data_IF_581406466521
#
_entry.id   IF_581406466521
#
_cell.length_a   1.000
_cell.length_b   1.000
_cell.length_c   1.000
_cell.angle_alpha   90.00
_cell.angle_beta   90.00
_cell.angle_gamma   90.00
#
_symmetry.space_group_name_H-M   'P 1'
#
loop_
_entity.id
_entity.type
_entity.pdbx_description
1 polymer ?
#
# COMPACT_ATOMS: atom_id res chain seq x y z
N UNK A 1 -3.70 3.11 38.50
CA UNK A 1 -3.41 3.03 37.36
C UNK A 1 -3.90 3.98 36.22
N UNK A 2 -3.14 5.10 36.18
CA UNK A 2 -3.08 6.71 35.47
C UNK A 2 -3.47 6.35 34.16
N UNK A 3 -4.26 7.85 33.83
CA UNK A 3 -4.59 8.55 32.35
C UNK A 3 -3.16 8.54 31.73
N UNK A 4 -2.28 8.81 32.31
CA UNK A 4 -0.90 8.92 31.37
C UNK A 4 -0.21 7.86 30.67
N UNK A 5 -0.50 6.21 31.51
CA UNK A 5 0.18 4.68 31.03
C UNK A 5 -0.47 4.91 29.35
N UNK A 6 -1.31 4.79 29.07
CA UNK A 6 -2.66 4.65 28.19
C UNK A 6 -2.21 5.50 26.99
N UNK A 7 -1.67 6.88 27.22
CA UNK A 7 -1.14 7.88 26.56
C UNK A 7 -0.32 7.48 25.54
N UNK A 8 1.02 7.37 26.18
CA UNK A 8 2.36 6.58 25.68
C UNK A 8 2.14 5.16 25.31
N UNK A 9 0.88 4.63 25.96
CA UNK A 9 1.37 3.12 25.09
C UNK A 9 0.59 3.47 23.72
N UNK A 10 -0.47 3.93 23.67
CA UNK A 10 -0.85 4.74 22.25
C UNK A 10 -0.08 5.58 21.21
N UNK A 11 0.75 5.97 21.99
CA UNK A 11 2.25 6.29 21.20
C UNK A 11 3.31 5.85 20.64
N UNK A 12 3.33 5.03 21.41
CA UNK A 12 4.24 3.43 21.01
C UNK A 12 3.98 2.86 19.77
N UNK A 13 1.93 2.64 19.56
CA UNK A 13 1.05 2.20 18.74
C UNK A 13 1.70 2.19 17.59
N UNK A 14 0.92 3.98 17.53
CA UNK A 14 1.36 4.58 16.76
C UNK A 14 2.63 4.51 15.50
N UNK A 15 3.75 5.05 16.09
CA UNK A 15 5.02 4.97 16.16
C UNK A 15 5.53 3.54 15.41
N UNK A 16 5.26 2.65 15.97
CA UNK A 16 5.53 1.05 15.33
C UNK A 16 4.67 0.54 13.87
N UNK A 17 3.29 1.14 14.28
CA UNK A 17 2.40 1.06 12.90
C UNK A 17 3.02 1.94 12.09
N UNK A 18 3.27 2.99 11.99
CA UNK A 18 3.86 3.71 11.43
C UNK A 18 5.54 3.68 10.58
N UNK A 19 6.35 3.05 11.79
CA UNK A 19 7.42 2.20 11.33
C UNK A 19 7.11 1.17 9.54
N UNK A 20 6.15 0.17 10.04
CA UNK A 20 5.28 -0.83 9.29
C UNK A 20 5.03 -0.34 8.19
N UNK A 21 4.36 0.83 8.15
CA UNK A 21 3.57 1.49 7.02
C UNK A 21 4.86 1.61 5.98
N UNK A 22 5.81 2.76 6.28
CA UNK A 22 7.39 2.54 5.83
C UNK A 22 8.06 1.76 5.19
N UNK A 23 7.99 0.65 5.89
CA UNK A 23 8.88 -0.49 5.21
C UNK A 23 8.01 -1.00 4.52
N UNK A 24 7.01 -1.42 4.19
CA UNK A 24 5.67 -1.77 3.06
C UNK A 24 5.43 -0.74 1.68
N UNK A 25 5.83 0.64 2.27
CA UNK A 25 5.43 1.72 0.93
C UNK A 25 6.82 1.79 0.41
N UNK A 26 8.14 1.46 1.16
CA UNK A 26 9.58 1.15 0.20
C UNK A 26 9.55 0.33 -0.39
N UNK A 27 9.04 -0.96 -0.07
CA UNK A 27 9.00 -2.21 -0.66
C UNK A 27 8.19 -2.55 -1.79
N UNK A 28 6.86 -1.70 -1.83
CA UNK A 28 6.06 -0.82 -3.23
C UNK A 28 6.89 -0.25 -3.83
N UNK A 29 7.25 0.56 -3.57
CA UNK A 29 8.44 1.66 -5.05
C UNK A 29 9.42 0.68 -5.14
N UNK A 30 9.91 -0.45 -4.67
CA UNK A 30 10.86 -1.06 -4.98
C UNK A 30 10.37 -2.38 -5.98
N UNK A 31 9.02 -2.90 -6.04
CA UNK A 31 8.02 -3.40 -6.78
C UNK A 31 8.01 -2.71 -7.81
N UNK A 32 7.62 -1.89 -7.71
CA UNK A 32 7.15 -0.53 -8.77
C UNK A 32 7.99 -0.51 -10.13
N UNK A 33 9.34 -0.13 -9.06
CA UNK A 33 10.51 0.44 -10.19
C UNK A 33 10.66 -1.22 -10.92
N UNK A 34 10.44 -2.30 -10.75
CA UNK A 34 10.90 -3.50 -11.04
C UNK A 34 10.19 -3.88 -12.55
N UNK A 35 8.56 -3.35 -11.72
CA UNK A 35 7.56 -3.90 -12.56
C UNK A 35 7.47 -2.53 -13.68
N UNK A 36 7.96 -1.05 -13.96
CA UNK A 36 8.66 -0.31 -14.82
C UNK A 36 9.65 -1.03 -15.55
N UNK A 37 10.48 -1.53 -15.21
CA UNK A 37 11.49 -1.86 -16.28
C UNK A 37 10.95 -3.22 -16.66
N UNK A 38 10.15 -3.51 -16.37
CA UNK A 38 9.54 -4.92 -17.63
C UNK A 38 8.11 -4.86 -18.20
N UNK A 39 7.50 -3.74 -18.11
CA UNK A 39 6.40 -3.41 -18.58
C UNK A 39 6.61 -1.68 -18.98
N UNK A 40 7.13 -0.70 -18.84
CA UNK A 40 7.12 0.31 -18.93
C UNK A 40 6.71 1.53 -18.34
N UNK A 41 6.66 2.33 -18.47
CA UNK A 41 5.20 3.50 -17.60
C UNK A 41 4.26 2.76 -17.45
N UNK A 42 4.23 2.84 -15.98
CA UNK A 42 2.47 2.90 -15.74
C UNK A 42 1.69 3.71 -16.32
N UNK A 43 0.40 3.69 -16.84
CA UNK A 43 -0.98 3.96 -17.22
C UNK A 43 -1.25 4.54 -16.26
N UNK A 44 -1.65 4.63 -14.87
CA UNK A 44 -1.90 5.37 -13.79
C UNK A 44 -0.91 4.91 -12.60
N UNK A 45 -1.03 5.64 -11.78
CA UNK A 45 0.22 5.63 -10.37
C UNK A 45 -0.74 6.67 -9.45
N UNK A 46 -0.84 6.02 -7.91
CA UNK A 46 -0.96 7.00 -7.20
C UNK A 46 0.59 7.43 -6.29
N UNK A 47 0.46 8.97 -6.19
CA UNK A 47 1.38 9.71 -5.94
C UNK A 47 2.08 9.19 -4.81
N UNK A 48 1.05 8.98 -3.72
CA UNK A 48 1.43 8.37 -2.63
C UNK A 48 -0.13 7.29 -1.74
N UNK A 49 0.35 7.30 -0.55
CA UNK A 49 -0.48 6.10 -0.14
C UNK A 49 -1.77 7.09 -0.01
N UNK A 50 -3.03 7.24 -0.06
CA UNK A 50 -4.60 7.34 0.38
C UNK A 50 -5.43 6.71 1.28
N UNK A 51 -6.01 7.32 2.41
CA UNK A 51 -6.70 6.66 3.26
C UNK A 51 -7.87 6.39 2.51
N UNK A 52 -8.52 5.22 2.76
CA UNK A 52 -9.72 4.74 2.20
C UNK A 52 -10.47 4.60 3.46
N UNK A 53 -11.72 4.85 3.63
CA UNK A 53 -12.72 4.85 4.73
C UNK A 53 -13.80 3.36 4.27
N UNK A 54 -14.10 2.46 5.52
CA UNK A 54 -14.88 1.87 5.14
C UNK A 54 -15.38 1.23 6.36
N UNK A 55 -17.14 1.36 6.57
CA UNK A 55 -17.74 0.57 7.49
C UNK A 55 -17.46 0.28 8.30
N UNK A 56 -16.89 1.84 9.20
CA UNK A 56 -16.57 1.51 10.74
C UNK A 56 -14.98 0.86 10.62
N UNK A 57 -13.72 1.07 9.81
CA UNK A 57 -12.66 0.88 9.55
C UNK A 57 -11.86 2.14 8.84
N UNK A 58 -10.81 2.45 8.37
CA UNK A 58 -10.00 3.33 7.51
C UNK A 58 -8.68 2.54 7.01
N UNK A 59 -8.27 2.32 5.98
CA UNK A 59 -6.88 1.75 5.40
C UNK A 59 -6.15 2.98 4.84
N UNK A 60 -4.82 2.33 4.83
CA UNK A 60 -4.12 2.92 3.41
C UNK A 60 -3.82 2.08 2.28
N UNK A 61 -4.57 2.96 1.14
CA UNK A 61 -3.89 2.16 -0.23
C UNK A 61 -3.52 2.71 -0.90
N UNK A 62 -2.76 2.07 -1.98
CA UNK A 62 -2.07 2.33 -2.95
C UNK A 62 -1.85 1.72 -4.14
N UNK A 63 -2.19 2.69 -5.50
CA UNK A 63 -2.44 1.39 -6.82
C UNK A 63 -1.38 1.88 -7.91
N UNK A 64 -0.71 1.27 -8.54
CA UNK A 64 -0.02 1.43 -9.53
C UNK A 64 -0.83 0.77 -10.88
N UNK A 65 -1.22 1.16 -11.90
CA UNK A 65 -1.32 -0.03 -12.89
C UNK A 65 -0.63 0.40 -14.22
N UNK A 66 -0.56 -0.87 -15.03
CA UNK A 66 -0.31 -0.98 -16.66
C UNK A 66 -1.08 -1.02 -17.52
N UNK A 67 -1.79 -0.88 -18.15
CA UNK A 67 -2.73 -1.48 -19.25
C UNK A 67 -2.10 -1.33 -20.57
N UNK A 68 -1.98 -2.05 -21.44
CA UNK A 68 -1.96 -2.04 -22.81
C UNK A 68 -3.00 -3.35 -23.40
N UNK A 69 -2.92 -2.85 -24.60
CA UNK A 69 -3.64 -4.03 -25.45
C UNK A 69 -3.68 -5.31 -25.39
N UNK A 70 -2.61 -5.87 -24.75
CA UNK A 70 -2.59 -7.20 -24.51
C UNK A 70 -2.13 -7.74 -23.27
N UNK A 71 -2.04 -6.95 -22.51
CA UNK A 71 -1.58 -6.56 -20.40
C UNK A 71 -2.44 -6.54 -19.67
N UNK A 72 -3.10 -6.62 -19.05
CA UNK A 72 -3.17 -5.34 -17.80
C UNK A 72 -2.65 -6.31 -16.40
N UNK A 73 -1.59 -5.22 -15.64
CA UNK A 73 -0.95 -5.57 -14.08
C UNK A 73 -1.35 -4.81 -13.47
N UNK A 74 -1.67 -5.06 -12.71
CA UNK A 74 -1.82 -3.65 -11.16
C UNK A 74 -1.24 -4.03 -10.13
N UNK A 75 -0.33 -3.12 -9.15
CA UNK A 75 0.20 -3.35 -8.05
C UNK A 75 -0.98 -2.63 -7.06
N UNK A 76 -1.15 -3.06 -6.22
CA UNK A 76 -1.92 -2.89 -5.09
C UNK A 76 -1.62 -3.01 -3.77
N UNK A 77 -1.40 -2.29 -2.65
CA UNK A 77 -0.74 -2.10 -1.52
C UNK A 77 -2.21 -1.55 -0.74
N UNK A 78 -2.36 -2.50 0.61
CA UNK A 78 -3.03 -1.89 1.34
C UNK A 78 -2.39 -2.53 2.96
N UNK A 79 -2.75 -1.46 3.23
CA UNK A 79 -1.90 -1.22 5.05
C UNK A 79 -3.65 -0.92 6.05
N UNK A 80 -3.36 -1.83 6.90
CA UNK A 80 -4.32 -1.57 7.49
C UNK A 80 -3.90 -2.33 9.22
N UNK A 81 -4.82 -2.08 10.43
CA UNK A 81 -4.23 -2.28 11.84
C UNK A 81 -4.05 -4.03 11.89
N UNK A 82 -4.65 -4.71 10.98
CA UNK A 82 -4.96 -6.49 11.04
C UNK A 82 -4.16 -6.46 9.44
N UNK A 83 -3.89 -5.99 8.75
CA UNK A 83 -4.13 -6.50 6.80
C UNK A 83 -3.08 -5.49 6.57
N UNK A 84 -1.79 -6.27 6.16
CA UNK A 84 -0.54 -5.64 5.44
C UNK A 84 -0.17 -6.16 4.39
N UNK A 85 -0.84 -5.89 3.25
CA UNK A 85 -0.93 -6.90 1.95
C UNK A 85 0.05 -5.96 0.58
N UNK A 86 0.62 -6.18 -0.16
CA UNK A 86 1.29 -5.60 -1.39
C UNK A 86 0.72 -7.34 -2.41
N UNK A 87 0.24 -7.04 -3.32
CA UNK A 87 -0.62 -7.71 -4.35
C UNK A 87 -0.53 -7.40 -6.00
N UNK A 88 0.45 -8.09 -6.68
CA UNK A 88 0.53 -7.95 -7.78
C UNK A 88 -0.53 -9.23 -8.74
N UNK A 89 -1.44 -7.76 -9.54
CA UNK A 89 -2.31 -9.03 -10.12
C UNK A 89 -1.73 -8.64 -11.86
N UNK A 90 -1.77 -9.86 -12.24
CA UNK A 90 -1.22 -9.89 -14.16
C UNK A 90 -2.40 -10.65 -14.69
N UNK A 91 -2.95 -10.40 -16.10
CA UNK A 91 -3.52 -11.09 -17.25
C UNK A 91 -3.06 -10.83 -18.44
N UNK A 92 -3.37 -11.49 -19.35
CA UNK A 92 -3.76 -11.35 -20.30
C UNK A 92 -4.77 -11.00 -21.05
N UNK A 93 -5.27 -10.01 -21.41
CA UNK A 93 -6.59 -9.57 -22.46
C UNK A 93 -6.54 -10.34 -24.08
N UNK A 94 -8.06 -11.21 -23.67
CA UNK A 94 -8.05 -12.02 -24.94
C UNK A 94 -8.38 -11.15 -26.09
#
# INVERSE_FOLDING_TARGET
MGRYDDIDDKQKMWKAENKKFAIYDKEYERIKKVLAAQFGAPTSADTSAKTINSEGSSYLERNTRWETENIHTELNMIFSKTTHRIRMTLYWKK
#
